data_IF_795024396903
#
_entry.id   IF_795024396903
#
_cell.length_a   1.000
_cell.length_b   1.000
_cell.length_c   1.000
_cell.angle_alpha   90.00
_cell.angle_beta   90.00
_cell.angle_gamma   90.00
#
_symmetry.space_group_name_H-M   'P 1'
#
loop_
_entity.id
_entity.type
_entity.pdbx_description
1 polymer ?
#
# COMPACT_ATOMS: atom_id res chain seq x y z
N UNK A 1 -9.31 16.13 0.38
CA UNK A 1 -8.60 15.08 0.42
C UNK A 1 -7.22 15.40 0.36
N UNK A 2 -6.64 15.17 1.52
CA UNK A 2 -4.96 15.49 1.37
C UNK A 2 -3.71 15.02 0.63
N UNK A 3 -2.70 15.09 0.26
CA UNK A 3 -1.63 14.73 -0.77
C UNK A 3 -1.74 13.21 0.13
N UNK A 4 -1.42 12.23 -1.13
CA UNK A 4 -1.76 11.00 -1.46
C UNK A 4 -0.12 10.88 -0.58
N UNK A 5 0.85 10.51 0.17
CA UNK A 5 1.79 10.52 0.59
C UNK A 5 2.93 10.18 -0.37
N UNK A 6 3.95 9.47 0.32
CA UNK A 6 5.41 9.30 -0.10
C UNK A 6 5.24 7.94 -0.38
N UNK A 7 4.75 7.32 0.09
CA UNK A 7 4.73 5.79 0.58
C UNK A 7 3.77 4.60 1.08
N UNK A 8 2.88 4.18 0.74
CA UNK A 8 2.30 3.20 0.77
C UNK A 8 2.23 2.96 2.62
N UNK A 9 0.92 2.30 3.12
CA UNK A 9 0.54 2.09 4.67
C UNK A 9 1.44 1.00 4.37
N UNK A 10 2.94 0.47 5.16
CA UNK A 10 3.45 -0.96 5.67
C UNK A 10 3.20 -1.51 6.62
N UNK A 11 2.07 -1.10 7.18
CA UNK A 11 1.11 -2.15 8.32
C UNK A 11 0.02 -2.03 8.26
N UNK A 12 -1.29 -3.03 8.54
CA UNK A 12 -2.43 -2.76 8.44
C UNK A 12 -3.34 -1.97 9.74
N UNK A 13 -4.10 -1.44 8.99
CA UNK A 13 -4.89 -0.73 9.44
C UNK A 13 -5.75 -0.59 10.39
N UNK A 14 -5.64 -1.83 10.64
CA UNK A 14 -6.82 -2.31 11.49
C UNK A 14 -8.22 -2.35 12.04
N UNK A 15 -8.56 -1.51 11.12
CA UNK A 15 -10.08 -1.23 10.99
C UNK A 15 -10.59 -0.98 9.44
N UNK A 16 -11.75 -1.12 9.18
CA UNK A 16 -12.32 -0.54 7.24
C UNK A 16 -12.74 0.70 7.26
N UNK A 17 -12.63 1.38 6.37
CA UNK A 17 -13.29 3.21 6.39
C UNK A 17 -12.43 4.01 6.76
N UNK A 18 -10.61 3.65 6.15
CA UNK A 18 -9.75 4.56 6.48
C UNK A 18 -8.59 4.80 5.09
N UNK A 19 -8.28 5.87 4.84
CA UNK A 19 -7.44 6.91 4.14
C UNK A 19 -8.57 6.93 2.58
N UNK A 20 -9.75 7.59 2.98
CA UNK A 20 -10.64 7.54 1.96
C UNK A 20 -11.64 6.12 1.79
N UNK A 21 -11.40 5.40 2.14
CA UNK A 21 -12.06 3.85 1.33
C UNK A 21 -12.76 3.28 2.23
N UNK A 22 -13.64 2.41 2.21
CA UNK A 22 -14.48 1.52 2.84
C UNK A 22 -12.89 -0.07 3.16
N UNK A 23 -13.05 -0.08 2.30
CA UNK A 23 -11.37 -1.23 2.15
C UNK A 23 -10.18 -1.36 1.56
N UNK A 24 -9.34 -0.71 2.81
CA UNK A 24 -8.49 -0.34 2.58
C UNK A 24 -7.17 -1.52 1.96
N UNK A 25 -6.44 -0.60 1.01
CA UNK A 25 -5.36 -1.79 0.93
C UNK A 25 -3.76 -1.44 1.26
N UNK A 26 -3.26 -2.33 1.65
CA UNK A 26 -1.91 -1.83 2.66
C UNK A 26 -0.47 -2.98 2.35
N UNK A 27 0.70 -2.29 2.47
CA UNK A 27 1.67 -3.21 1.96
C UNK A 27 2.18 -4.41 2.87
N UNK A 28 2.13 -5.47 2.82
CA UNK A 28 3.04 -6.39 3.76
C UNK A 28 4.09 -6.56 3.52
N UNK A 29 4.82 -6.27 4.57
CA UNK A 29 6.66 -6.21 4.17
C UNK A 29 7.40 -4.67 4.65
N UNK A 30 8.35 -4.46 4.37
CA UNK A 30 9.39 -3.27 4.68
C UNK A 30 9.33 -2.90 2.88
N UNK A 31 9.52 -1.84 2.94
CA UNK A 31 9.72 -0.81 1.81
C UNK A 31 10.98 -0.90 1.46
N UNK A 32 11.62 -1.06 0.17
CA UNK A 32 13.16 -1.22 -0.38
C UNK A 32 14.23 -0.23 0.18
N UNK A 33 15.09 -0.54 -0.08
CA UNK A 33 16.19 0.51 -0.24
C UNK A 33 16.29 1.10 -1.91
N UNK A 34 16.99 2.07 -1.76
CA UNK A 34 17.36 2.06 -3.43
C UNK A 34 18.80 1.31 -3.88
N UNK A 35 19.36 0.45 -3.09
CA UNK A 35 20.18 -0.64 -3.33
C UNK A 35 19.56 -1.78 -3.73
N UNK A 36 18.33 -1.93 -3.53
CA UNK A 36 17.27 -3.14 -3.52
C UNK A 36 17.25 -3.55 -4.90
N UNK A 37 16.63 -1.99 -6.10
CA UNK A 37 15.81 -1.48 -7.33
C UNK A 37 14.79 -2.01 -6.72
N UNK A 38 13.96 -2.57 -8.41
CA UNK A 38 13.18 -2.80 -8.21
C UNK A 38 12.39 -4.26 -7.76
N UNK A 39 11.66 -4.46 -6.52
CA UNK A 39 11.23 -5.59 -6.19
C UNK A 39 9.84 -5.98 -5.71
N UNK A 40 9.24 -7.03 -5.75
CA UNK A 40 8.08 -7.55 -5.35
C UNK A 40 8.01 -7.12 -4.32
N UNK A 41 6.53 -7.20 -3.93
CA UNK A 41 5.37 -7.06 -2.48
C UNK A 41 4.15 -7.37 -2.34
N UNK A 42 3.92 -8.39 -1.35
CA UNK A 42 2.68 -8.46 -1.61
C UNK A 42 1.97 -7.02 -0.88
N UNK A 43 0.48 -6.44 -1.43
CA UNK A 43 -0.28 -5.95 -0.86
C UNK A 43 -1.81 -6.46 -0.28
N UNK A 44 -1.33 -6.05 1.09
CA UNK A 44 -2.80 -6.92 1.92
C UNK A 44 -4.47 -6.27 1.39
N UNK A 45 -5.46 -6.80 1.68
CA UNK A 45 -6.70 -6.02 1.57
C UNK A 45 -7.50 -6.48 2.74
N UNK A 46 -7.99 -5.09 3.81
CA UNK A 46 -8.49 -5.51 5.01
C UNK A 46 -9.83 -5.69 4.72
N UNK A 47 -10.39 -6.86 5.56
CA UNK A 47 -12.08 -6.81 4.93
C UNK A 47 -12.35 -7.58 6.17
N UNK A 48 -13.68 -6.95 6.85
CA UNK A 48 -14.00 -7.94 7.90
C UNK A 48 -13.31 -8.63 8.95
N UNK A 49 -12.30 -7.70 9.92
CA UNK A 49 -11.63 -7.53 10.72
C UNK A 49 -10.57 -8.48 10.33
N UNK A 50 -10.58 -9.72 8.91
CA UNK A 50 -9.03 -9.87 8.45
C UNK A 50 -8.18 -9.18 7.78
N UNK A 51 -7.00 -8.69 8.24
CA UNK A 51 -6.03 -7.89 7.87
C UNK A 51 -5.49 -8.25 6.59
N UNK A 52 -5.60 -9.05 5.76
CA UNK A 52 -5.49 -9.69 4.25
C UNK A 52 -6.23 -10.55 4.25
N UNK A 53 -7.44 -10.38 4.14
CA UNK A 53 -8.36 -11.15 3.06
C UNK A 53 -7.76 -11.57 1.85
N UNK A 54 -7.39 -10.49 1.51
CA UNK A 54 -7.02 -11.24 0.08
C UNK A 54 -5.36 -10.07 -0.15
N UNK A 55 -4.49 -10.87 -1.23
CA UNK A 55 -3.25 -10.64 -1.11
C UNK A 55 -3.17 -10.24 -3.15
N UNK A 56 -2.05 -9.04 -3.14
CA UNK A 56 -2.09 -8.92 -4.35
C UNK A 56 -0.72 -8.27 -4.51
N UNK A 57 0.01 -9.18 -5.50
CA UNK A 57 2.02 -9.10 -5.69
C UNK A 57 1.51 -7.63 -6.74
N UNK A 58 2.59 -6.77 -6.11
CA UNK A 58 3.24 -5.36 -6.79
C UNK A 58 4.81 -5.45 -7.20
N UNK A 59 4.82 -4.79 -7.70
CA UNK A 59 6.35 -4.23 -7.99
C UNK A 59 6.78 -2.73 -7.31
N UNK A 60 7.69 -2.89 -6.59
CA UNK A 60 8.15 -1.16 -6.08
C UNK A 60 9.58 -1.25 -5.72
N UNK A 61 10.01 0.35 -5.81
CA UNK A 61 11.39 0.65 -5.92
C UNK A 61 11.08 2.06 -5.10
N UNK A 62 12.02 1.88 -4.44
CA UNK A 62 12.66 3.27 -3.38
C UNK A 62 13.21 4.60 -4.63
N UNK A 63 13.27 5.62 -4.27
CA UNK A 63 13.75 6.75 -5.49
C UNK A 63 15.05 7.93 -4.10
N UNK A 64 15.98 8.56 -5.16
CA UNK A 64 17.01 8.89 -4.23
C UNK A 64 16.33 10.00 -3.38
N UNK A 65 15.05 10.50 -3.81
CA UNK A 65 14.38 11.60 -3.30
C UNK A 65 13.21 11.77 -1.86
N UNK A 66 13.60 10.10 -1.76
CA UNK A 66 12.92 9.92 -0.02
C UNK A 66 11.82 9.48 -0.77
N UNK A 67 11.17 8.93 -1.60
CA UNK A 67 9.44 8.23 -2.32
C UNK A 67 9.59 7.04 -2.58
N UNK A 68 8.44 6.37 -2.96
CA UNK A 68 8.25 5.30 -3.27
C UNK A 68 7.43 5.38 -4.98
N UNK A 69 7.89 4.40 -5.66
CA UNK A 69 7.52 4.31 -7.09
C UNK A 69 6.67 2.73 -7.10
N UNK A 70 5.41 2.68 -7.38
CA UNK A 70 4.85 1.12 -7.15
C UNK A 70 3.87 1.15 -8.64
N UNK A 71 3.78 -0.28 -9.08
CA UNK A 71 3.28 -0.67 -10.07
C UNK A 71 2.15 -1.01 -9.15
N UNK A 72 0.87 -0.49 -9.52
CA UNK A 72 -0.16 -1.05 -8.62
C UNK A 72 -1.28 -1.40 -9.62
N UNK A 73 -1.79 -3.27 -9.73
CA UNK A 73 -2.57 -3.57 -10.44
C UNK A 73 -4.03 -2.28 -10.16
N UNK A 74 -5.10 -2.21 -11.16
CA UNK A 74 -6.15 -1.44 -11.10
C UNK A 74 -7.05 -2.35 -9.49
N UNK A 75 -7.70 -1.50 -8.66
CA UNK A 75 -8.65 -2.06 -7.63
C UNK A 75 -9.57 -2.66 -8.33
N UNK A 76 -9.60 -3.80 -8.04
CA UNK A 76 -10.74 -4.99 -8.49
C UNK A 76 -12.49 -4.38 -8.45
N UNK A 77 -12.30 -3.67 -7.21
CA UNK A 77 -13.93 -2.89 -7.17
C UNK A 77 -13.90 -1.56 -6.53
N UNK A 78 -15.01 -0.63 -6.67
CA UNK A 78 -15.08 0.42 -6.51
C UNK A 78 -14.65 1.28 -5.18
N UNK A 79 -14.93 0.14 -3.80
CA UNK A 79 -14.74 0.46 -2.69
C UNK A 79 -13.28 0.12 -2.47
N UNK A 80 -12.09 -0.11 -3.11
CA UNK A 80 -10.96 -0.91 -2.60
C UNK A 80 -10.41 0.19 -3.49
N UNK A 81 -9.51 1.13 -2.25
CA UNK A 81 -8.04 1.52 -2.74
C UNK A 81 -6.74 1.40 -1.25
N UNK A 82 -5.71 2.05 -2.37
CA UNK A 82 -4.13 1.70 -1.44
C UNK A 82 -4.19 2.76 -0.35
N UNK A 83 -3.95 2.20 0.71
CA UNK A 83 -3.30 3.55 1.67
C UNK A 83 -2.31 4.08 1.49
N UNK A 84 -2.24 5.53 1.09
CA UNK A 84 -1.14 6.42 1.33
C UNK A 84 -0.56 6.40 2.81
N UNK A 85 0.78 6.70 2.91
CA UNK A 85 1.29 7.71 4.27
C UNK A 85 2.25 8.30 3.46
N UNK A 86 2.46 9.25 4.85
CA UNK A 86 3.66 10.71 4.46
C UNK A 86 4.62 10.22 4.62
N UNK A 87 5.28 8.98 4.97
CA UNK A 87 6.46 8.59 5.02
C UNK A 87 7.28 8.94 7.04
N UNK A 88 8.45 8.30 7.39
CA UNK A 88 8.97 9.45 8.30
C UNK A 88 9.39 10.94 8.01
#
# INVERSE_FOLDING_TARGET
MGPAGTQLLARSPGRHSVCGTAVPMWMNGAHPTAADGEVSRQVCTYWSGNPCWRETTIQVKACPAGFYVYKLPRAPHCNLAYCGDRGP
#
